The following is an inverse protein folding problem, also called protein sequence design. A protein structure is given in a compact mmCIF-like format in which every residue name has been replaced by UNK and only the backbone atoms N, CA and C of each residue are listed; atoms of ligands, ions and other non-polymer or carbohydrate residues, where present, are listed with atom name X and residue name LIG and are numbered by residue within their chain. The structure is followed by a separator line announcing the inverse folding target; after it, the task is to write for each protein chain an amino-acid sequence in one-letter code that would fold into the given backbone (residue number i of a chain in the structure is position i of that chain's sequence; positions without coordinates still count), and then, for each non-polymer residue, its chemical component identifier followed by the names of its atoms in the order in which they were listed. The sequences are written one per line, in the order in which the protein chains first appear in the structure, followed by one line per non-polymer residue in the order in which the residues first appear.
data_IF_465133766066
#
_entry.id   IF_465133766066
#
_cell.length_a   1.000
_cell.length_b   1.000
_cell.length_c   1.000
_cell.angle_alpha   90.00
_cell.angle_beta   90.00
_cell.angle_gamma   90.00
#
_symmetry.space_group_name_H-M   'P 1'
#
loop_
_entity.id
_entity.type
_entity.pdbx_description
1 polymer ?
#
# COMPACT_ATOMS: atom_id res chain seq x y z
N UNK A 1 -42.31 8.34 -29.66
CA UNK A 1 -41.92 8.50 -28.53
C UNK A 1 -40.32 8.85 -28.72
N UNK A 2 -39.95 10.11 -29.17
CA UNK A 2 -38.43 10.00 -29.21
C UNK A 2 -37.78 10.63 -28.08
N UNK A 3 -37.02 10.11 -27.78
CA UNK A 3 -35.73 10.51 -26.47
C UNK A 3 -35.39 11.59 -26.84
N UNK A 4 -35.74 12.95 -26.95
CA UNK A 4 -35.07 13.72 -26.45
C UNK A 4 -33.44 13.81 -25.78
N UNK A 5 -32.57 13.30 -26.30
CA UNK A 5 -31.15 13.54 -25.96
C UNK A 5 -30.79 14.71 -25.34
N UNK A 6 -30.70 15.12 -24.07
CA UNK A 6 -30.14 15.86 -23.59
C UNK A 6 -28.80 15.99 -23.43
N UNK A 7 -27.81 16.61 -23.43
CA UNK A 7 -26.60 16.70 -23.46
C UNK A 7 -25.99 17.41 -22.10
N UNK A 8 -26.72 18.36 -21.76
CA UNK A 8 -26.57 19.04 -20.64
C UNK A 8 -26.97 18.51 -19.22
N UNK A 9 -27.37 17.78 -19.34
CA UNK A 9 -27.58 16.75 -17.53
C UNK A 9 -26.13 16.55 -17.53
N UNK A 10 -25.75 17.49 -15.84
CA UNK A 10 -24.50 16.72 -15.39
C UNK A 10 -25.20 14.97 -15.07
N UNK A 11 -23.48 14.41 -15.07
CA UNK A 11 -23.60 12.92 -14.67
C UNK A 11 -24.85 12.96 -13.43
N UNK A 12 -25.42 11.96 -13.37
CA UNK A 12 -25.96 11.81 -11.39
C UNK A 12 -24.65 11.33 -10.80
N UNK A 13 -24.58 12.70 -9.72
CA UNK A 13 -23.91 11.94 -8.92
C UNK A 13 -23.78 11.13 -8.35
N UNK A 14 -22.41 10.26 -8.37
CA UNK A 14 -22.48 8.95 -7.83
C UNK A 14 -22.91 8.54 -6.19
N UNK A 15 -24.19 7.67 -6.50
CA UNK A 15 -24.81 7.36 -5.22
C UNK A 15 -24.01 6.38 -4.34
N UNK A 16 -23.77 6.71 -2.65
CA UNK A 16 -22.99 5.94 -1.84
C UNK A 16 -23.46 4.68 -2.05
N UNK A 17 -22.36 4.17 -2.81
CA UNK A 17 -21.88 2.51 -3.20
C UNK A 17 -21.76 1.98 -1.73
N UNK A 18 -22.17 1.39 -1.20
CA UNK A 18 -21.23 0.01 -0.38
C UNK A 18 -21.05 -0.71 -0.91
N UNK A 19 -19.06 -0.63 -0.82
CA UNK A 19 -18.40 -2.00 -1.48
C UNK A 19 -17.83 -2.96 -1.01
N UNK A 20 -18.23 -4.55 -0.83
CA UNK A 20 -17.43 -5.04 -0.10
C UNK A 20 -16.04 -6.16 -0.87
N UNK A 21 -14.82 -6.00 0.02
CA UNK A 21 -13.70 -6.88 -0.55
C UNK A 21 -13.78 -7.49 0.92
N UNK A 22 -13.25 -8.96 0.20
CA UNK A 22 -12.91 -9.89 1.40
C UNK A 22 -11.22 -10.17 1.30
N UNK A 23 -10.40 -9.84 0.34
CA UNK A 23 -9.03 -9.38 0.44
C UNK A 23 -8.32 -8.22 -0.23
N UNK A 24 -7.16 -7.97 -0.39
CA UNK A 24 -6.21 -6.92 -0.75
C UNK A 24 -6.36 -6.86 -1.86
N UNK A 25 -6.67 -8.16 -3.03
CA UNK A 25 -6.69 -7.56 -4.45
C UNK A 25 -8.24 -7.14 -4.73
N UNK A 26 -9.29 -7.29 -4.21
CA UNK A 26 -10.40 -7.31 -4.05
C UNK A 26 -10.73 -5.73 -3.78
N UNK A 27 -10.19 -5.55 -2.32
CA UNK A 27 -9.75 -3.91 -1.91
C UNK A 27 -9.25 -3.42 -3.28
N UNK A 28 -8.02 -3.47 -3.69
CA UNK A 28 -7.78 -2.74 -5.02
C UNK A 28 -8.37 -2.62 -6.31
N UNK A 29 -9.06 -3.49 -6.37
CA UNK A 29 -9.40 -3.86 -7.47
C UNK A 29 -10.81 -2.63 -7.39
N UNK A 30 -12.09 -2.54 -6.58
CA UNK A 30 -12.60 -1.95 -5.85
C UNK A 30 -11.92 -0.12 -5.93
N UNK A 31 -10.80 0.08 -5.36
CA UNK A 31 -10.32 1.38 -5.77
C UNK A 31 -9.77 1.86 -6.82
N UNK A 32 -9.36 1.31 -7.72
CA UNK A 32 -9.33 1.31 -9.44
C UNK A 32 -10.85 1.69 -10.04
N UNK A 33 -11.50 0.33 -9.51
CA UNK A 33 -13.16 0.50 -10.18
C UNK A 33 -14.07 2.12 -9.89
N UNK A 34 -13.75 2.41 -8.60
CA UNK A 34 -13.88 3.42 -8.05
C UNK A 34 -13.14 4.92 -8.48
N UNK A 35 -12.16 4.88 -9.25
CA UNK A 35 -10.99 6.03 -10.18
C UNK A 35 -12.20 5.92 -11.38
N UNK A 36 -11.75 4.97 -11.65
CA UNK A 36 -12.64 4.84 -13.14
C UNK A 36 -14.16 5.10 -13.42
N UNK A 37 -14.87 4.74 -11.92
CA UNK A 37 -16.00 6.14 -12.02
C UNK A 37 -16.16 7.33 -11.97
N UNK A 38 -14.85 7.44 -11.45
CA UNK A 38 -14.75 9.31 -11.30
C UNK A 38 -14.13 9.50 -12.67
N UNK A 39 -13.64 8.98 -13.62
CA UNK A 39 -13.00 9.10 -14.77
C UNK A 39 -11.85 9.67 -14.31
N UNK A 40 -10.62 9.43 -13.51
CA UNK A 40 -9.62 9.17 -13.52
C UNK A 40 -8.55 8.89 -13.79
N UNK A 41 -7.66 9.86 -14.56
CA UNK A 41 -5.84 8.33 -14.87
C UNK A 41 -5.48 8.47 -13.97
N UNK A 42 -4.72 7.65 -13.68
CA UNK A 42 -3.83 7.14 -12.95
C UNK A 42 -2.92 8.06 -12.14
N UNK A 43 -2.36 8.97 -13.15
CA UNK A 43 -1.63 10.47 -12.68
C UNK A 43 -2.11 11.37 -12.15
N UNK A 44 -3.35 11.60 -12.61
CA UNK A 44 -4.29 12.66 -11.96
C UNK A 44 -4.92 12.43 -10.32
N UNK A 45 -5.10 10.85 -10.40
CA UNK A 45 -5.65 10.47 -8.56
C UNK A 45 -3.63 10.69 -8.08
N UNK A 46 -2.50 10.34 -8.76
CA UNK A 46 -1.33 10.78 -7.61
C UNK A 46 -1.73 12.24 -7.88
N UNK A 47 -1.82 12.97 -8.37
CA UNK A 47 -1.62 14.32 -8.46
C UNK A 47 -2.59 15.08 -7.19
N UNK A 48 -4.26 14.41 -7.30
CA UNK A 48 -5.24 14.53 -6.06
C UNK A 48 -4.46 14.30 -4.88
N UNK A 49 -3.87 12.83 -4.73
CA UNK A 49 -3.70 12.31 -3.49
C UNK A 49 -2.28 12.94 -3.13
N UNK A 50 -1.26 13.94 -3.55
CA UNK A 50 -0.05 14.19 -3.31
C UNK A 50 1.26 13.61 -3.21
N UNK A 51 0.55 12.26 -4.42
CA UNK A 51 1.87 11.21 -4.28
C UNK A 51 2.59 11.28 -5.26
N UNK A 52 3.55 10.69 -5.34
CA UNK A 52 5.04 10.62 -6.61
C UNK A 52 3.83 10.29 -7.66
N UNK A 53 4.76 10.77 -8.99
CA UNK A 53 3.80 10.34 -10.61
C UNK A 53 3.71 8.74 -10.55
N UNK A 54 3.00 8.15 -10.86
CA UNK A 54 3.38 7.02 -11.49
C UNK A 54 2.98 5.88 -10.29
N UNK A 55 3.25 6.25 -9.08
CA UNK A 55 2.61 5.85 -7.90
C UNK A 55 1.34 4.53 -8.02
N UNK A 56 0.21 5.21 -8.34
CA UNK A 56 -1.22 4.62 -8.40
C UNK A 56 -0.98 3.56 -9.83
N UNK A 57 -0.31 3.60 -10.65
CA UNK A 57 0.12 2.77 -11.93
C UNK A 57 1.05 1.55 -11.08
N UNK A 58 2.07 1.50 -10.12
CA UNK A 58 2.04 0.34 -9.64
C UNK A 58 1.55 -0.44 -8.45
N UNK A 59 0.60 0.43 -8.22
CA UNK A 59 -0.12 -0.55 -6.63
C UNK A 59 -2.01 -0.33 -7.03
N UNK A 60 -2.18 -0.64 -8.36
CA UNK A 60 -3.39 -0.20 -8.36
C UNK A 60 -3.26 -0.93 -9.84
N UNK A 61 -2.48 -1.20 -10.73
CA UNK A 61 -2.73 -2.03 -11.63
C UNK A 61 -2.53 -3.47 -11.65
N UNK A 62 -3.48 -4.14 -12.41
CA UNK A 62 -2.90 -5.64 -12.27
C UNK A 62 -1.81 -6.25 -12.82
N UNK A 63 -1.43 -7.53 -11.93
CA UNK A 63 -0.37 -8.16 -12.25
C UNK A 63 -0.02 -8.55 -13.63
N UNK A 64 0.65 -8.06 -14.81
CA UNK A 64 0.97 -8.31 -16.17
C UNK A 64 1.68 -9.91 -15.75
N UNK A 65 0.92 -10.90 -16.31
CA UNK A 65 1.19 -11.96 -17.07
C UNK A 65 2.56 -12.18 -17.70
N UNK A 66 4.25 -12.13 -17.28
CA UNK A 66 5.58 -12.46 -17.53
C UNK A 66 5.65 -10.97 -17.52
N UNK A 67 6.86 -10.94 -16.95
CA UNK A 67 8.13 -9.54 -17.14
C UNK A 67 7.84 -8.54 -16.90
N UNK A 68 6.93 -7.68 -16.24
CA UNK A 68 6.31 -6.45 -16.25
C UNK A 68 6.36 -5.85 -15.14
N UNK A 69 6.93 -5.27 -14.29
CA UNK A 69 6.31 -4.41 -13.02
C UNK A 69 6.20 -5.57 -11.88
N UNK A 70 6.31 -5.21 -10.86
CA UNK A 70 6.15 -5.47 -9.52
C UNK A 70 5.17 -5.16 -9.23
N UNK A 71 3.79 -5.41 -8.76
CA UNK A 71 3.03 -4.65 -8.02
C UNK A 71 3.34 -4.11 -6.79
N UNK A 72 3.26 -3.24 -6.30
CA UNK A 72 3.32 -2.81 -4.66
C UNK A 72 2.52 -2.78 -4.05
N UNK A 73 2.83 -3.10 -2.68
CA UNK A 73 1.37 -3.19 -1.92
C UNK A 73 1.56 -1.29 -1.61
N UNK A 74 0.48 -0.69 -1.12
CA UNK A 74 -0.05 0.49 -0.63
C UNK A 74 -0.08 0.07 0.52
N UNK A 75 0.96 1.47 0.97
CA UNK A 75 1.85 2.02 2.47
C UNK A 75 0.47 2.22 3.45
N UNK A 76 0.44 2.30 4.44
CA UNK A 76 -0.50 3.01 5.20
C UNK A 76 -0.86 4.37 5.48
N UNK A 77 0.02 4.96 4.88
CA UNK A 77 0.30 6.71 4.93
C UNK A 77 -0.30 6.87 3.43
N UNK A 78 -0.28 6.49 2.30
CA UNK A 78 -0.33 6.64 0.81
C UNK A 78 -1.99 5.70 0.44
N UNK A 79 -2.33 5.19 1.66
CA UNK A 79 -3.71 4.25 1.27
C UNK A 79 -4.53 5.25 2.13
N UNK A 80 -4.44 6.32 3.29
CA UNK A 80 -5.26 7.39 3.21
C UNK A 80 -5.83 8.15 2.31
N UNK A 81 -4.30 8.95 1.80
CA UNK A 81 -4.02 9.67 0.46
C UNK A 81 -4.80 9.65 -0.46
N UNK A 82 -4.89 7.99 -1.29
CA UNK A 82 -5.94 7.25 -1.92
C UNK A 82 -7.33 7.34 -1.75
N UNK A 83 -7.26 6.99 -0.35
CA UNK A 83 -8.98 6.99 -0.17
C UNK A 83 -9.58 8.06 -0.27
N UNK A 84 -8.76 9.42 0.58
CA UNK A 84 -9.38 10.84 0.39
C UNK A 84 -9.74 11.41 -1.15
N UNK A 85 -8.48 11.32 -1.73
CA UNK A 85 -8.31 11.70 -2.92
C UNK A 85 -10.13 10.85 -4.26
N UNK A 86 -10.38 9.84 -3.70
CA UNK A 86 -11.29 8.51 -4.06
C UNK A 86 -12.78 9.20 -3.69
N UNK A 87 -12.78 9.68 -2.49
CA UNK A 87 -13.79 10.05 -1.70
C UNK A 87 -14.49 8.74 -1.17
N UNK A 88 -13.81 7.81 -0.42
CA UNK A 88 -13.89 6.63 0.01
C UNK A 88 -13.89 6.63 1.64
N UNK A 89 -14.81 5.85 2.72
CA UNK A 89 -14.04 5.40 3.71
C UNK A 89 -13.80 3.75 4.07
N UNK A 90 -13.02 3.87 4.60
CA UNK A 90 -12.90 1.86 4.90
C UNK A 90 -13.85 1.94 6.34
N UNK A 91 -14.44 0.94 6.45
CA UNK A 91 -14.93 0.00 7.68
C UNK A 91 -14.31 -0.95 7.42
N UNK A 92 -14.27 -1.70 8.88
CA UNK A 92 -13.40 -2.81 8.85
C UNK A 92 -14.30 -3.82 9.58
N UNK A 93 -15.31 -4.75 9.35
CA UNK A 93 -16.21 -5.37 9.71
C UNK A 93 -15.53 -6.94 9.87
N UNK A 94 -15.47 -7.45 11.19
CA UNK A 94 -15.14 -9.08 11.51
C UNK A 94 -16.49 -9.31 11.34
N UNK A 95 -15.95 -10.41 9.63
CA UNK A 95 -17.17 -11.46 9.54
C UNK A 95 -16.83 -12.63 11.18
N UNK A 96 -17.39 -12.99 11.26
CA UNK A 96 -17.65 -14.04 12.30
C UNK A 96 -17.23 -15.31 11.81
N UNK A 97 -17.72 -15.72 10.58
CA UNK A 97 -16.65 -16.70 9.41
C UNK A 97 -15.43 -16.92 9.36
N UNK A 98 -15.02 -15.66 9.82
CA UNK A 98 -13.48 -15.45 9.89
C UNK A 98 -12.76 -15.52 11.09
N UNK A 99 -12.97 -15.80 12.19
CA UNK A 99 -12.68 -16.04 13.28
C UNK A 99 -11.50 -16.87 13.64
N UNK A 100 -11.23 -18.08 12.52
CA UNK A 100 -10.49 -18.52 12.52
C UNK A 100 -9.38 -18.82 12.17
N UNK A 101 -9.48 -17.15 11.04
CA UNK A 101 -7.79 -17.46 10.16
C UNK A 101 -6.64 -17.32 11.45
N UNK A 102 -5.74 -18.03 10.99
CA UNK A 102 -4.82 -17.96 12.36
C UNK A 102 -3.91 -16.71 12.27
N UNK A 103 -4.38 -16.20 13.39
CA UNK A 103 -3.60 -14.60 13.88
C UNK A 103 -1.95 -15.02 13.92
N UNK A 104 -1.37 -15.01 13.68
CA UNK A 104 0.20 -15.29 13.71
C UNK A 104 1.09 -16.00 12.31
N UNK A 105 0.52 -16.11 11.16
CA UNK A 105 1.34 -16.02 10.32
C UNK A 105 0.98 -15.40 8.57
N UNK A 106 1.33 -14.44 8.15
CA UNK A 106 0.42 -13.87 6.82
C UNK A 106 1.51 -14.89 6.03
N UNK A 107 0.38 -15.54 5.20
CA UNK A 107 1.34 -16.33 3.82
C UNK A 107 2.15 -15.45 2.95
N UNK A 108 2.43 -14.05 3.47
CA UNK A 108 3.30 -13.12 2.75
C UNK A 108 4.93 -13.12 3.39
N UNK A 109 4.94 -13.84 4.70
CA UNK A 109 5.75 -14.06 5.29
C UNK A 109 7.28 -14.80 5.10
N UNK A 110 7.01 -16.10 4.08
CA UNK A 110 8.10 -16.98 4.09
C UNK A 110 8.77 -16.01 2.91
N UNK A 111 8.23 -15.52 1.88
CA UNK A 111 8.96 -14.97 0.72
C UNK A 111 9.67 -14.04 1.03
N UNK A 112 9.07 -13.08 1.97
CA UNK A 112 9.91 -11.93 2.98
C UNK A 112 11.89 -12.33 3.51
N UNK A 113 11.39 -13.86 4.21
CA UNK A 113 12.63 -13.94 5.08
C UNK A 113 13.75 -14.49 4.36
N UNK A 114 13.13 -14.90 3.23
CA UNK A 114 13.57 -15.93 2.22
C UNK A 114 14.40 -14.83 1.05
N UNK A 115 14.33 -13.49 0.99
CA UNK A 115 14.02 -12.48 0.06
C UNK A 115 15.66 -11.33 1.32
N UNK A 116 15.10 -11.53 2.32
CA UNK A 116 16.42 -10.99 3.71
C UNK A 116 17.33 -11.92 3.64
N UNK A 117 17.29 -13.27 3.72
CA UNK A 117 18.11 -14.37 3.43
C UNK A 117 19.13 -14.28 2.31
N UNK A 118 18.77 -13.97 1.10
CA UNK A 118 19.52 -13.74 0.51
C UNK A 118 20.22 -12.78 -0.08
N UNK A 119 19.91 -11.82 0.47
CA UNK A 119 20.05 -9.75 0.49
C UNK A 119 21.53 -10.54 1.52
N UNK A 120 21.42 -10.92 2.45
CA UNK A 120 22.62 -11.31 3.47
C UNK A 120 23.24 -11.76 3.37
N UNK A 121 23.08 -13.01 2.32
CA UNK A 121 24.00 -13.57 1.70
C UNK A 121 24.94 -13.44 0.71
N UNK A 122 24.15 -12.69 -0.18
CA UNK A 122 25.02 -11.40 -1.07
C UNK A 122 25.41 -10.50 -0.63
N UNK A 123 25.49 -9.88 0.52
CA UNK A 123 26.33 -8.56 1.14
C UNK A 123 27.11 -9.75 1.76
N UNK A 124 27.51 -10.47 2.38
CA UNK A 124 28.88 -11.40 2.90
C UNK A 124 29.56 -11.43 1.84
N UNK A 125 28.85 -12.67 0.93
CA UNK A 125 29.78 -12.40 -0.78
C UNK A 125 30.63 -11.65 -1.24
N UNK A 126 29.86 -10.37 -1.43
CA UNK A 126 30.47 -8.75 -1.73
C UNK A 126 31.70 -8.66 -0.85
N UNK A 127 31.08 -8.69 0.25
CA UNK A 127 32.30 -7.86 1.77
C UNK A 127 33.56 -9.09 1.14
N UNK A 128 33.65 -10.63 1.48
CA UNK A 128 34.47 -11.70 1.32
C UNK A 128 35.05 -11.61 -0.26
N UNK A 129 34.89 -10.08 -1.43
CA UNK A 129 35.17 -10.27 -2.55
C UNK A 129 36.26 -8.96 -2.47
N UNK A 130 35.45 -8.27 -1.26
CA UNK A 130 36.48 -6.64 -1.44
C UNK A 130 38.03 -6.54 -1.14
N UNK A 131 38.51 -6.14 -1.74
CA UNK A 131 40.42 -5.83 -0.97
C UNK A 131 40.12 -5.32 0.05
N UNK A 132 41.33 -4.97 0.85
CA UNK A 132 41.30 -4.23 2.06
C UNK A 132 41.32 -3.45 2.00
N UNK A 133 41.44 -2.14 1.31
CA UNK A 133 41.18 -0.52 1.15
C UNK A 133 39.73 -0.51 0.83
N UNK A 134 39.01 -1.53 -0.24
CA UNK A 134 37.77 -1.36 -0.40
C UNK A 134 37.01 -1.43 0.46
N UNK A 135 37.12 -2.51 1.97
CA UNK A 135 36.48 -3.05 3.04
C UNK A 135 36.66 -1.73 3.47
N UNK A 136 37.74 -0.55 4.22
CA UNK A 136 38.05 0.00 4.92
C UNK A 136 37.56 1.36 4.53
N UNK A 137 37.02 1.14 3.07
CA UNK A 137 36.04 2.50 2.71
C UNK A 137 34.88 2.19 3.15
N UNK A 138 34.46 1.01 2.97
CA UNK A 138 33.17 0.04 2.86
C UNK A 138 32.43 0.81 4.53
N UNK A 139 31.65 1.97 4.32
CA UNK A 139 30.74 1.88 5.52
C UNK A 139 29.73 1.16 5.16
N UNK A 140 29.38 -0.05 6.12
CA UNK A 140 27.85 -0.92 6.32
C UNK A 140 26.66 0.31 6.71
N UNK A 141 25.62 0.52 5.85
CA UNK A 141 24.84 1.27 5.96
C UNK A 141 24.18 1.19 7.54
N UNK A 142 24.11 2.21 8.10
CA UNK A 142 24.22 2.64 9.80
C UNK A 142 23.16 1.64 10.01
N UNK A 143 22.87 0.49 10.92
CA UNK A 143 22.06 -0.22 11.56
C UNK A 143 20.75 0.72 11.49
N UNK A 144 19.47 0.78 10.84
CA UNK A 144 18.76 1.74 11.43
C UNK A 144 18.14 1.27 12.99
N UNK A 145 18.42 1.85 13.76
CA UNK A 145 17.97 1.60 15.18
C UNK A 145 16.44 1.82 15.25
N UNK A 146 15.98 1.17 14.89
CA UNK A 146 14.37 0.49 15.01
C UNK A 146 14.43 0.10 16.73
N UNK A 147 14.29 0.55 17.43
CA UNK A 147 13.90 0.77 18.61
C UNK A 147 14.13 1.20 19.80
N UNK A 148 14.26 2.52 19.91
CA UNK A 148 14.02 4.06 20.30
C UNK A 148 12.64 3.92 21.42
N UNK A 149 12.75 2.91 22.81
CA UNK A 149 11.53 3.03 23.47
C UNK A 149 11.03 4.21 23.70
N UNK A 150 9.65 4.39 22.88
CA UNK A 150 9.11 5.08 23.36
C UNK A 150 8.10 4.64 24.56
N UNK A 151 9.01 5.01 25.78
CA UNK A 151 8.48 4.56 26.63
C UNK A 151 7.10 6.11 26.55
N UNK A 152 6.17 5.84 26.29
CA UNK A 152 5.10 6.90 27.08
C UNK A 152 5.00 6.30 28.58
N UNK A 153 5.87 6.82 29.57
CA UNK A 153 4.98 6.44 30.90
C UNK A 153 3.93 7.62 30.83
N UNK A 154 2.59 7.06 31.79
CA UNK A 154 1.80 7.81 32.33
C UNK A 154 2.09 9.39 32.69
N UNK A 155 1.69 10.58 32.28
CA UNK A 155 1.26 11.35 33.15
C UNK A 155 0.29 10.73 34.38
N UNK A 156 0.75 10.45 35.36
CA UNK A 156 0.08 10.45 36.32
C UNK A 156 -0.16 12.15 36.96
N UNK A 157 -0.97 12.72 36.68
CA UNK A 157 -1.93 13.92 37.06
C UNK A 157 -1.56 14.08 38.36
N UNK A 158 -1.24 15.42 38.96
CA UNK A 158 -1.05 15.88 40.46
C UNK A 158 -2.61 15.57 41.02
N UNK A 159 -3.05 14.16 41.98
CA UNK A 159 -3.76 14.59 42.97
C UNK A 159 -3.25 15.73 44.20
N UNK A 160 -4.52 16.78 44.72
CA UNK A 160 -4.57 16.95 45.95
C UNK A 160 -3.91 18.44 46.15
#
# INVERSE_FOLDING_TARGET
MVEEFRPDLPPPAPAPALLFARDYEGFRALLNDRRIELRLSMLELDALAGLPSGYSSKSLSAPRKKGGCFQRNIGPESMGKILAALSLVIRVEQDPSCANFPRGESPIYPHLKLWRERARKAGAKRYAQMSRLEREAFHPPAKCASNSRLNIAAASGPDA
#
